data_IF_422093902543
#
_entry.id   IF_422093902543
#
_cell.length_a   1.000
_cell.length_b   1.000
_cell.length_c   1.000
_cell.angle_alpha   90.00
_cell.angle_beta   90.00
_cell.angle_gamma   90.00
#
_symmetry.space_group_name_H-M   'P 1'
#
loop_
_entity.id
_entity.type
_entity.pdbx_description
1 polymer ?
#
# COMPACT_ATOMS: atom_id res chain seq x y z
N UNK A 1 13.85 -56.43 3.96
CA UNK A 1 12.93 -55.37 4.70
C UNK A 1 13.80 -54.25 3.99
N UNK A 2 13.63 -53.67 3.16
CA UNK A 2 14.10 -52.60 2.59
C UNK A 2 12.89 -51.02 3.48
N UNK A 3 14.84 -50.93 4.34
CA UNK A 3 13.97 -49.84 5.18
C UNK A 3 13.60 -48.76 4.54
N UNK A 4 12.36 -47.97 3.91
CA UNK A 4 12.16 -46.60 3.72
C UNK A 4 12.90 -45.40 4.37
N UNK A 5 13.87 -45.37 4.27
CA UNK A 5 14.52 -43.91 4.38
C UNK A 5 13.13 -42.94 4.74
N UNK A 6 13.32 -42.71 5.88
CA UNK A 6 12.16 -41.44 6.44
C UNK A 6 12.78 -40.29 5.95
N UNK A 7 11.68 -39.61 4.61
CA UNK A 7 11.97 -38.53 3.93
C UNK A 7 11.96 -37.38 5.05
N UNK A 8 13.37 -36.95 5.54
CA UNK A 8 13.20 -35.78 6.27
C UNK A 8 12.44 -34.25 5.26
N UNK A 9 11.25 -34.61 6.92
CA UNK A 9 10.71 -32.97 6.51
C UNK A 9 11.42 -31.92 6.80
N UNK A 10 11.35 -30.93 5.33
CA UNK A 10 12.15 -29.49 5.49
C UNK A 10 10.95 -28.64 5.55
N UNK A 11 11.43 -27.29 6.32
CA UNK A 11 10.83 -26.33 6.30
C UNK A 11 12.02 -24.88 6.11
N UNK A 12 11.58 -24.79 4.90
CA UNK A 12 12.49 -23.23 4.37
C UNK A 12 12.00 -22.03 5.40
N UNK A 13 13.44 -20.71 5.70
CA UNK A 13 12.87 -19.70 5.53
C UNK A 13 13.99 -19.18 5.44
N UNK A 14 13.45 -17.40 4.75
CA UNK A 14 14.20 -16.52 3.93
C UNK A 14 13.74 -15.52 4.62
N UNK A 15 15.02 -14.74 4.49
CA UNK A 15 14.93 -13.18 5.05
C UNK A 15 15.52 -12.33 3.27
N UNK A 16 14.90 -11.49 3.32
CA UNK A 16 14.61 -11.05 1.91
C UNK A 16 15.17 -9.72 2.02
N UNK A 17 16.18 -9.42 0.58
CA UNK A 17 17.23 -8.12 1.10
C UNK A 17 16.78 -7.82 -0.88
N UNK A 18 17.12 -6.39 -1.46
CA UNK A 18 17.21 -6.01 -2.84
C UNK A 18 17.40 -6.89 -3.65
N UNK A 19 18.65 -7.48 -3.79
CA UNK A 19 19.39 -7.92 -4.57
C UNK A 19 20.05 -9.58 -4.35
N UNK A 20 19.45 -10.07 -2.93
CA UNK A 20 20.17 -11.64 -2.85
C UNK A 20 18.91 -11.61 -1.39
N UNK A 21 18.96 -12.60 -1.46
CA UNK A 21 17.72 -13.45 -0.45
C UNK A 21 18.51 -14.35 0.71
N UNK A 22 18.56 -14.64 1.44
CA UNK A 22 19.28 -15.54 2.28
C UNK A 22 18.13 -16.49 3.05
N UNK A 23 18.73 -17.72 2.53
CA UNK A 23 17.59 -18.90 2.84
C UNK A 23 18.44 -19.33 4.45
N UNK A 24 17.33 -20.29 4.90
CA UNK A 24 17.89 -21.47 5.81
C UNK A 24 16.69 -22.84 5.80
N UNK A 25 17.77 -23.29 5.91
CA UNK A 25 16.29 -24.95 6.25
C UNK A 25 16.39 -25.68 7.29
N UNK A 26 15.59 -26.26 8.06
CA UNK A 26 15.37 -26.69 9.49
C UNK A 26 14.83 -28.09 9.46
N UNK A 27 14.92 -29.05 10.18
CA UNK A 27 13.73 -30.32 10.10
C UNK A 27 12.83 -30.48 10.87
N UNK A 28 11.84 -31.30 10.95
CA UNK A 28 10.48 -31.00 11.83
C UNK A 28 10.92 -30.94 13.43
N UNK A 29 12.14 -31.23 14.02
CA UNK A 29 12.94 -31.14 15.00
C UNK A 29 13.21 -29.83 15.23
N UNK A 30 13.38 -29.13 14.28
CA UNK A 30 13.78 -27.65 14.43
C UNK A 30 15.54 -27.83 14.30
N UNK A 31 16.46 -28.92 14.01
CA UNK A 31 17.73 -28.75 13.58
C UNK A 31 17.82 -28.28 12.21
N UNK A 32 18.92 -27.28 12.46
CA UNK A 32 19.32 -27.11 11.13
C UNK A 32 20.18 -27.57 10.21
N UNK A 33 19.46 -27.68 8.60
CA UNK A 33 20.11 -28.91 7.76
C UNK A 33 20.75 -28.17 7.25
N UNK A 34 20.98 -26.43 7.19
CA UNK A 34 22.01 -25.70 6.37
C UNK A 34 21.45 -24.11 6.06
N UNK A 35 22.05 -23.28 5.39
CA UNK A 35 21.86 -21.96 5.18
C UNK A 35 22.59 -21.73 3.68
N UNK A 36 22.21 -20.73 2.94
CA UNK A 36 22.71 -20.40 1.90
C UNK A 36 22.11 -18.93 1.32
N UNK A 37 23.21 -18.18 0.62
CA UNK A 37 22.62 -16.88 0.10
C UNK A 37 22.04 -17.52 -1.78
N UNK A 38 21.20 -16.96 -2.11
CA UNK A 38 20.40 -16.71 -3.37
C UNK A 38 20.73 -15.77 -3.77
N UNK A 39 20.81 -15.13 -5.42
CA UNK A 39 20.62 -13.73 -5.90
C UNK A 39 19.48 -13.94 -6.04
N UNK A 40 18.55 -12.63 -6.21
CA UNK A 40 17.23 -12.13 -6.33
C UNK A 40 16.95 -11.84 -7.61
N UNK A 41 16.85 -13.00 -8.47
CA UNK A 41 16.86 -13.02 -9.87
C UNK A 41 15.83 -14.65 -9.88
N UNK A 42 14.80 -14.90 -11.36
CA UNK A 42 14.55 -15.94 -11.72
C UNK A 42 15.21 -17.58 -11.08
N UNK A 43 16.28 -17.31 -12.05
CA UNK A 43 17.14 -18.47 -11.81
C UNK A 43 17.44 -18.60 -10.20
N UNK A 44 17.62 -17.79 -9.16
CA UNK A 44 18.26 -17.73 -7.87
C UNK A 44 17.17 -18.19 -6.97
N UNK A 45 15.83 -17.70 -7.82
CA UNK A 45 14.67 -18.06 -6.69
C UNK A 45 14.40 -19.42 -6.88
N UNK A 46 14.14 -20.10 -8.08
CA UNK A 46 14.55 -21.76 -8.65
C UNK A 46 15.69 -22.33 -7.93
N UNK A 47 16.78 -22.30 -7.68
CA UNK A 47 17.98 -22.79 -7.00
C UNK A 47 17.84 -22.62 -5.25
N UNK A 48 17.49 -21.71 -4.91
CA UNK A 48 16.67 -21.53 -3.75
C UNK A 48 15.63 -22.65 -3.56
N UNK A 49 14.82 -22.90 -4.23
CA UNK A 49 13.29 -24.09 -4.14
C UNK A 49 14.55 -25.12 -4.08
N UNK A 50 15.48 -25.22 -5.32
CA UNK A 50 15.49 -26.59 -5.75
C UNK A 50 16.81 -27.26 -4.08
N UNK A 51 17.50 -26.32 -3.99
CA UNK A 51 18.68 -26.46 -2.51
C UNK A 51 17.69 -26.94 -1.38
N UNK A 52 16.40 -26.05 -1.16
CA UNK A 52 15.84 -26.07 -0.24
C UNK A 52 15.78 -28.41 0.18
N UNK A 53 14.60 -28.41 -1.06
CA UNK A 53 14.23 -29.61 -1.80
C UNK A 53 15.20 -30.41 -1.86
N UNK A 54 16.24 -30.25 -2.35
CA UNK A 54 17.84 -31.34 -1.76
C UNK A 54 17.95 -32.20 -0.59
N UNK A 55 17.43 -31.60 0.58
CA UNK A 55 17.50 -32.00 1.98
C UNK A 55 16.40 -32.84 3.06
N UNK A 56 15.33 -32.65 1.56
CA UNK A 56 14.15 -33.99 1.92
C UNK A 56 12.78 -33.15 1.66
N UNK A 57 12.08 -33.86 1.98
CA UNK A 57 10.12 -33.57 1.78
C UNK A 57 10.25 -32.15 2.11
N UNK A 58 10.10 -30.86 1.09
CA UNK A 58 9.61 -29.38 1.60
C UNK A 58 8.11 -28.94 1.97
N UNK A 59 7.88 -28.87 2.97
CA UNK A 59 6.62 -28.96 3.82
C UNK A 59 6.14 -27.32 3.62
N UNK A 60 6.79 -26.34 3.57
CA UNK A 60 6.62 -25.23 3.67
C UNK A 60 7.77 -24.03 3.79
N UNK A 61 7.47 -22.95 3.56
CA UNK A 61 8.99 -21.92 3.02
C UNK A 61 8.12 -20.74 3.60
N UNK A 62 8.99 -20.23 4.94
CA UNK A 62 8.41 -18.90 5.77
C UNK A 62 9.12 -17.87 4.76
N UNK A 63 8.51 -16.49 4.45
CA UNK A 63 9.17 -15.31 3.89
C UNK A 63 8.88 -14.24 4.79
N UNK A 64 9.52 -13.37 4.78
CA UNK A 64 10.03 -12.04 5.24
C UNK A 64 9.83 -10.99 3.97
N UNK A 65 8.90 -9.90 4.40
CA UNK A 65 8.47 -8.92 3.82
C UNK A 65 8.04 -9.57 2.14
N UNK A 66 6.84 -10.30 1.71
CA UNK A 66 6.47 -10.45 0.86
C UNK A 66 5.69 -9.24 0.46
N UNK A 67 5.26 -8.52 1.09
CA UNK A 67 5.30 -6.76 0.88
C UNK A 67 6.28 -6.17 -0.04
N UNK A 68 7.49 -6.42 -0.11
CA UNK A 68 7.99 -5.33 -1.05
C UNK A 68 9.34 -6.22 -1.43
N UNK A 69 10.71 -6.78 -1.04
CA UNK A 69 11.85 -7.54 -1.20
C UNK A 69 11.30 -9.21 -1.47
N UNK A 70 10.57 -9.57 -0.34
CA UNK A 70 10.20 -10.81 -0.67
C UNK A 70 8.76 -11.35 -1.74
N UNK A 71 8.59 -10.11 -2.66
CA UNK A 71 6.93 -10.47 -3.27
C UNK A 71 7.49 -11.22 -4.42
N UNK A 72 8.41 -10.85 -5.13
CA UNK A 72 8.64 -11.89 -6.62
C UNK A 72 9.29 -13.34 -5.99
N UNK A 73 9.80 -13.24 -5.03
CA UNK A 73 9.96 -14.45 -4.64
C UNK A 73 8.54 -15.60 -3.94
N UNK A 74 8.38 -15.09 -3.36
CA UNK A 74 6.75 -15.26 -2.67
C UNK A 74 5.91 -15.72 -4.04
N UNK A 75 5.46 -15.17 -4.76
CA UNK A 75 4.55 -15.68 -6.55
C UNK A 75 5.41 -16.99 -6.92
N UNK A 76 7.01 -17.07 -6.82
CA UNK A 76 7.49 -18.02 -7.81
C UNK A 76 7.30 -19.21 -6.89
N UNK A 77 7.50 -19.30 -5.62
CA UNK A 77 7.30 -20.22 -4.42
C UNK A 77 6.09 -20.97 -4.88
N UNK A 78 5.26 -19.47 -4.92
CA UNK A 78 3.45 -20.42 -4.84
C UNK A 78 3.28 -20.90 -6.13
N UNK A 79 3.70 -20.44 -7.80
CA UNK A 79 3.30 -20.70 -8.73
C UNK A 79 4.00 -22.59 -8.55
N UNK A 80 4.86 -22.54 -8.42
CA UNK A 80 5.22 -23.69 -8.55
C UNK A 80 5.01 -25.09 -7.40
N UNK A 81 3.80 -24.43 -6.22
CA UNK A 81 2.71 -25.49 -5.67
C UNK A 81 3.49 -25.36 -4.24
N UNK A 82 4.60 -24.43 -3.70
CA UNK A 82 5.13 -24.15 -2.60
C UNK A 82 4.29 -24.04 -1.80
N UNK A 83 4.24 -24.25 -0.47
CA UNK A 83 3.35 -23.78 0.79
C UNK A 83 3.75 -22.31 1.68
N UNK A 84 3.68 -21.25 0.88
CA UNK A 84 4.60 -20.30 1.45
C UNK A 84 3.70 -19.45 2.60
N UNK A 85 4.65 -19.04 3.57
CA UNK A 85 4.13 -18.72 4.76
C UNK A 85 4.57 -16.89 4.99
N UNK A 86 3.90 -16.33 5.05
CA UNK A 86 4.56 -15.21 4.98
C UNK A 86 4.99 -14.63 6.94
N UNK A 87 5.92 -13.99 6.95
CA UNK A 87 7.00 -14.17 8.32
C UNK A 87 6.90 -12.80 8.77
N UNK A 88 5.42 -12.25 9.48
CA UNK A 88 5.98 -10.49 9.86
C UNK A 88 6.37 -10.16 11.33
N UNK A 89 7.85 -9.87 10.93
CA UNK A 89 8.51 -9.41 12.56
C UNK A 89 9.09 -10.77 13.16
N UNK A 90 10.54 -10.98 12.57
CA UNK A 90 11.17 -11.44 14.06
C UNK A 90 10.97 -11.24 15.56
N UNK A 91 10.93 -12.34 16.71
CA UNK A 91 11.00 -12.14 17.40
C UNK A 91 11.84 -11.36 18.67
N UNK A 92 11.31 -9.53 18.50
CA UNK A 92 12.16 -8.82 19.49
C UNK A 92 13.11 -8.81 20.67
N UNK A 93 12.80 -10.21 21.11
CA UNK A 93 13.45 -10.76 22.42
C UNK A 93 14.58 -11.37 21.86
N UNK A 94 14.48 -12.28 20.85
CA UNK A 94 15.50 -12.77 20.22
C UNK A 94 16.19 -11.95 19.34
N UNK A 95 16.02 -10.63 18.66
CA UNK A 95 16.97 -10.08 18.15
C UNK A 95 17.70 -9.24 19.09
N UNK A 96 17.57 -9.12 20.33
CA UNK A 96 18.28 -8.73 21.38
C UNK A 96 19.08 -8.91 21.92
N UNK A 97 19.43 -10.68 22.13
CA UNK A 97 19.45 -11.58 22.91
C UNK A 97 20.93 -11.88 21.90
N UNK A 98 20.70 -12.21 20.72
CA UNK A 98 21.50 -13.37 19.55
C UNK A 98 22.36 -12.43 19.00
N UNK A 99 21.95 -11.02 18.88
CA UNK A 99 22.72 -10.22 17.65
C UNK A 99 21.87 -9.94 16.33
N UNK A 100 22.37 -9.46 15.58
CA UNK A 100 22.16 -9.56 14.05
C UNK A 100 22.68 -10.25 12.97
N UNK A 101 22.69 -11.11 11.78
CA UNK A 101 22.74 -11.61 10.76
C UNK A 101 21.58 -12.59 10.27
N UNK A 102 21.84 -12.16 8.75
CA UNK A 102 20.71 -12.67 8.32
C UNK A 102 20.70 -14.00 8.23
N UNK A 103 21.34 -14.84 8.51
CA UNK A 103 21.43 -16.30 8.92
C UNK A 103 20.61 -16.53 10.34
N UNK A 104 20.80 -15.39 10.95
CA UNK A 104 19.57 -15.74 12.20
C UNK A 104 18.28 -15.50 11.69
N UNK A 105 18.53 -14.72 10.99
CA UNK A 105 16.83 -13.64 10.73
C UNK A 105 16.29 -14.84 9.81
N UNK A 106 16.93 -15.56 8.74
CA UNK A 106 16.23 -16.97 7.70
C UNK A 106 16.28 -17.65 8.51
N UNK A 107 16.69 -17.88 9.50
CA UNK A 107 16.66 -19.29 10.68
C UNK A 107 15.30 -18.94 11.13
N UNK A 108 14.64 -17.73 11.92
CA UNK A 108 13.81 -17.63 12.93
C UNK A 108 12.89 -17.36 11.92
N UNK A 109 13.30 -17.15 10.94
CA UNK A 109 11.91 -17.34 9.78
C UNK A 109 11.48 -18.80 9.53
N UNK A 110 12.02 -19.39 9.52
CA UNK A 110 12.00 -21.13 9.16
C UNK A 110 11.43 -21.74 10.25
N UNK A 111 11.85 -21.35 12.12
CA UNK A 111 11.59 -21.70 13.06
C UNK A 111 10.41 -21.15 13.76
N UNK A 112 9.68 -19.69 13.05
CA UNK A 112 8.49 -19.18 12.77
C UNK A 112 7.19 -20.31 12.30
N UNK A 113 7.47 -20.75 11.36
CA UNK A 113 6.93 -21.26 10.65
C UNK A 113 6.42 -22.83 11.16
N UNK A 114 7.48 -23.51 11.48
CA UNK A 114 7.48 -25.09 11.91
C UNK A 114 6.43 -24.33 13.54
N UNK A 115 6.93 -23.80 14.36
CA UNK A 115 6.53 -22.98 16.03
C UNK A 115 5.09 -22.76 15.40
N UNK A 116 4.61 -23.01 14.46
CA UNK A 116 2.96 -22.04 14.02
C UNK A 116 2.82 -20.67 14.41
N UNK A 117 4.01 -20.21 14.84
CA UNK A 117 3.76 -18.28 15.59
C UNK A 117 3.32 -17.85 14.24
N UNK A 118 3.45 -18.07 12.93
CA UNK A 118 3.27 -17.15 11.78
C UNK A 118 2.47 -18.12 11.09
N UNK A 119 1.17 -17.56 10.82
CA UNK A 119 0.11 -18.67 9.68
C UNK A 119 -0.36 -17.89 9.05
N UNK A 120 0.21 -16.46 8.35
CA UNK A 120 -0.32 -15.66 7.32
C UNK A 120 -0.31 -16.64 6.07
N UNK A 121 -1.24 -16.37 5.21
CA UNK A 121 -0.73 -16.37 3.75
C UNK A 121 -0.52 -15.40 3.04
N UNK A 122 0.53 -15.05 2.14
CA UNK A 122 1.26 -13.78 1.82
C UNK A 122 -0.27 -13.49 0.49
N UNK A 123 -0.04 -12.14 0.15
CA UNK A 123 -0.77 -12.16 -1.16
C UNK A 123 -0.31 -12.44 -2.37
N UNK A 124 -1.32 -12.84 -3.13
CA UNK A 124 -0.98 -13.71 -4.67
C UNK A 124 0.12 -12.43 -5.40
N UNK A 125 -0.17 -11.48 -5.50
CA UNK A 125 -0.02 -10.32 -6.33
C UNK A 125 0.36 -10.76 -7.79
N UNK A 126 -0.66 -11.00 -8.63
CA UNK A 126 -0.59 -11.43 -9.78
C UNK A 126 -1.63 -11.46 -10.40
N UNK A 127 -2.48 -10.89 -9.82
CA UNK A 127 -3.92 -11.04 -10.29
C UNK A 127 -4.05 -9.37 -10.96
N UNK A 128 -5.23 -9.23 -11.24
CA UNK A 128 -6.10 -7.88 -11.53
C UNK A 128 -6.12 -6.92 -10.25
N UNK A 129 -6.00 -7.35 -9.00
CA UNK A 129 -5.52 -6.58 -8.09
C UNK A 129 -4.16 -5.91 -7.82
N UNK A 130 -3.13 -7.16 -8.51
CA UNK A 130 -2.04 -6.21 -8.64
C UNK A 130 -1.56 -5.27 -9.60
N UNK A 131 -2.50 -5.54 -10.70
CA UNK A 131 -2.55 -4.43 -12.21
C UNK A 131 -2.96 -3.29 -11.12
N UNK A 132 -3.90 -3.24 -10.67
CA UNK A 132 -4.77 -2.17 -10.23
C UNK A 132 -3.86 -1.46 -9.34
N UNK A 133 -2.99 -2.40 -8.32
CA UNK A 133 -2.52 -1.72 -7.41
C UNK A 133 -1.46 -0.82 -8.00
N UNK A 134 -0.76 -1.66 -8.91
CA UNK A 134 0.68 -0.83 -9.80
C UNK A 134 0.23 0.80 -10.43
N UNK A 135 -1.22 0.41 -10.84
CA UNK A 135 -1.65 1.62 -11.59
C UNK A 135 -2.29 2.83 -10.59
N UNK A 136 -2.60 2.49 -9.65
CA UNK A 136 -2.59 3.20 -8.08
C UNK A 136 -1.40 3.96 -7.59
N UNK A 137 -0.26 3.20 -7.49
CA UNK A 137 0.75 3.70 -7.33
C UNK A 137 1.16 5.11 -8.17
N UNK A 138 0.99 4.54 -9.15
CA UNK A 138 1.80 5.49 -10.87
C UNK A 138 0.60 6.67 -10.52
N UNK A 139 -0.72 6.81 -10.42
CA UNK A 139 -1.63 7.45 -10.25
C UNK A 139 -1.12 8.40 -8.66
N UNK A 140 -1.04 7.96 -8.29
CA UNK A 140 -0.59 8.59 -6.88
C UNK A 140 0.57 9.01 -6.67
N UNK A 141 1.91 8.86 -7.39
CA UNK A 141 2.75 9.71 -8.15
C UNK A 141 2.28 10.67 -8.82
N UNK A 142 1.89 10.55 -9.54
CA UNK A 142 1.27 11.81 -10.39
C UNK A 142 0.56 12.99 -10.07
N UNK A 143 0.01 12.38 -9.26
CA UNK A 143 -1.35 13.33 -8.34
C UNK A 143 -0.42 14.21 -7.47
N UNK A 144 0.71 13.77 -6.48
CA UNK A 144 1.68 14.43 -5.48
C UNK A 144 2.50 15.43 -6.72
N UNK A 145 3.52 14.64 -7.45
CA UNK A 145 3.70 15.68 -8.60
C UNK A 145 3.11 17.00 -9.09
N UNK A 146 1.94 16.29 -9.59
CA UNK A 146 1.07 17.64 -10.01
C UNK A 146 0.68 18.78 -9.32
N UNK A 147 0.19 18.27 -7.95
CA UNK A 147 0.24 19.05 -6.44
C UNK A 147 1.22 19.73 -6.26
N UNK A 148 2.83 19.44 -6.32
CA UNK A 148 3.93 20.13 -6.11
C UNK A 148 4.40 20.95 -7.22
N UNK A 149 4.08 20.37 -8.51
CA UNK A 149 4.09 22.03 -9.79
C UNK A 149 2.94 22.67 -9.66
N UNK A 150 1.75 22.77 -9.06
CA UNK A 150 1.07 24.13 -9.13
C UNK A 150 1.43 24.45 -7.85
N UNK A 151 2.01 24.33 -6.71
CA UNK A 151 2.25 24.78 -5.43
C UNK A 151 4.00 25.45 -5.76
N UNK A 152 4.78 24.71 -6.75
CA UNK A 152 5.63 25.63 -6.66
C UNK A 152 5.25 26.90 -8.09
N UNK A 153 4.22 26.57 -8.66
CA UNK A 153 4.16 27.74 -9.92
C UNK A 153 3.15 28.89 -9.43
N UNK A 154 2.89 28.51 -7.97
CA UNK A 154 1.54 30.11 -7.12
C UNK A 154 2.73 30.44 -6.50
N UNK A 155 4.36 29.31 -6.03
CA UNK A 155 5.03 30.41 -5.09
C UNK A 155 5.89 31.29 -6.02
N UNK A 156 6.10 31.00 -7.15
CA UNK A 156 6.90 31.88 -8.22
C UNK A 156 5.77 33.42 -8.74
N UNK A 157 4.67 32.67 -8.92
CA UNK A 157 3.50 33.70 -8.81
C UNK A 157 3.58 35.12 -8.18
N UNK A 158 3.42 34.71 -6.75
CA UNK A 158 4.12 35.75 -5.59
C UNK A 158 4.82 36.78 -5.75
N UNK A 159 6.05 35.99 -6.15
CA UNK A 159 7.68 36.89 -6.38
C UNK A 159 8.04 37.41 -7.81
N UNK A 160 6.91 37.53 -8.64
CA UNK A 160 7.19 37.76 -9.70
C UNK A 160 7.02 39.26 -9.78
N UNK A 161 7.58 39.74 -11.36
CA UNK A 161 7.62 41.26 -11.80
C UNK A 161 5.96 41.46 -11.50
N UNK A 162 6.19 42.86 -10.96
CA UNK A 162 4.70 43.33 -10.84
C UNK A 162 3.85 43.28 -11.93
N UNK A 163 4.57 43.41 -13.15
CA UNK A 163 3.42 43.80 -14.43
C UNK A 163 3.03 42.09 -14.88
N UNK A 164 3.19 41.16 -14.31
CA UNK A 164 2.87 39.38 -14.40
C UNK A 164 2.24 39.29 -13.26
N UNK A 165 2.50 39.38 -12.11
CA UNK A 165 1.95 39.19 -10.54
C UNK A 165 0.51 39.69 -10.78
N UNK A 166 0.39 41.02 -10.85
CA UNK A 166 -0.86 41.28 -11.02
C UNK A 166 -1.85 40.77 -11.84
N UNK A 167 -1.48 40.31 -12.89
CA UNK A 167 -2.43 39.76 -14.07
C UNK A 167 -2.53 38.26 -13.39
N UNK A 168 -1.71 37.60 -13.01
CA UNK A 168 -1.45 35.95 -12.40
C UNK A 168 -2.09 35.50 -11.25
N UNK A 169 -2.36 36.38 -10.38
CA UNK A 169 -2.53 36.14 -9.07
C UNK A 169 -4.36 36.04 -8.54
N UNK A 170 -4.78 37.05 -9.65
CA UNK A 170 -6.51 37.14 -9.55
C UNK A 170 -6.99 35.30 -10.22
N UNK A 171 -5.94 34.53 -11.09
CA UNK A 171 -6.65 33.69 -11.64
C UNK A 171 -6.86 32.35 -10.93
N UNK A 172 -8.26 32.10 -11.09
CA UNK A 172 -7.79 30.58 -10.44
C UNK A 172 -7.04 29.46 -11.16
N UNK A 173 -7.06 28.11 -10.34
CA UNK A 173 -5.86 27.14 -10.76
C UNK A 173 -5.43 27.15 -12.31
N UNK A 174 -6.54 26.78 -12.68
CA UNK A 174 -7.25 25.94 -14.36
C UNK A 174 -6.98 26.97 -15.32
N UNK A 175 -7.16 27.93 -15.08
CA UNK A 175 -7.22 29.84 -15.88
C UNK A 175 -5.47 30.01 -15.64
N UNK A 176 -4.52 30.02 -15.05
CA UNK A 176 -3.78 30.27 -14.34
C UNK A 176 -2.74 29.25 -14.84
N UNK A 177 -3.09 28.16 -14.92
CA UNK A 177 -2.29 27.43 -15.36
C UNK A 177 -2.28 27.29 -16.99
N UNK A 178 -3.31 27.55 -17.70
CA UNK A 178 -3.58 27.87 -19.06
C UNK A 178 -2.98 29.30 -19.63
N UNK A 179 -2.84 30.39 -18.70
CA UNK A 179 -2.75 31.55 -19.35
C UNK A 179 -1.10 31.38 -19.15
N UNK A 180 -0.41 30.73 -18.05
CA UNK A 180 1.16 30.25 -18.02
C UNK A 180 1.67 29.67 -19.17
N UNK A 181 0.67 28.55 -19.59
CA UNK A 181 1.47 28.27 -20.75
C UNK A 181 1.34 28.66 -22.22
N UNK A 182 0.69 29.97 -22.37
CA UNK A 182 0.61 30.96 -23.03
C UNK A 182 1.54 32.28 -22.43
N UNK A 183 2.79 31.75 -21.75
CA UNK A 183 3.30 32.86 -21.54
C UNK A 183 4.55 32.94 -23.00
N UNK A 184 5.31 33.81 -23.16
CA UNK A 184 6.62 33.88 -23.83
C UNK A 184 7.29 34.99 -23.27
N UNK A 185 8.73 34.09 -22.96
CA UNK A 185 9.60 34.75 -22.72
C UNK A 185 10.46 35.47 -23.54
N UNK A 186 10.97 36.78 -23.50
CA UNK A 186 11.44 37.56 -24.58
C UNK A 186 12.79 36.95 -25.55
N UNK A 187 13.68 35.91 -24.61
CA UNK A 187 14.34 34.59 -24.97
C UNK A 187 14.50 33.68 -23.97
N UNK A 188 14.94 32.49 -24.84
CA UNK A 188 15.60 30.67 -23.61
C UNK A 188 16.99 31.63 -22.93
N UNK A 189 17.69 32.23 -23.80
CA UNK A 189 19.28 32.28 -23.42
C UNK A 189 19.07 33.26 -22.60
N UNK A 190 19.22 32.99 -21.29
CA UNK A 190 19.00 33.58 -20.30
C UNK A 190 20.62 34.40 -19.98
N UNK A 191 21.60 33.80 -20.45
CA UNK A 191 23.20 34.24 -20.63
C UNK A 191 23.06 35.90 -21.64
N UNK A 192 22.43 35.74 -22.40
CA UNK A 192 22.15 36.83 -23.20
C UNK A 192 21.65 37.88 -22.71
N UNK A 193 20.99 37.94 -21.41
CA UNK A 193 20.35 38.93 -20.57
C UNK A 193 21.16 39.46 -19.31
N UNK A 194 22.14 38.83 -19.50
CA UNK A 194 23.20 39.18 -17.63
C UNK A 194 23.34 40.87 -17.62
N UNK A 195 23.46 41.34 -18.36
CA UNK A 195 23.82 42.82 -18.19
C UNK A 195 22.35 43.80 -18.17
N UNK A 196 21.13 42.90 -18.05
CA UNK A 196 20.00 44.12 -17.99
C UNK A 196 19.01 42.71 -16.96
N UNK A 197 19.13 43.05 -15.87
CA UNK A 197 18.78 41.79 -14.92
C UNK A 197 16.93 42.03 -14.89
N UNK A 198 16.51 43.08 -15.28
CA UNK A 198 15.11 42.88 -15.23
C UNK A 198 14.22 42.85 -16.07
N UNK A 199 15.10 42.36 -17.49
CA UNK A 199 14.74 41.82 -18.66
C UNK A 199 14.78 40.25 -17.87
N UNK A 200 16.09 40.35 -17.88
CA UNK A 200 16.24 38.40 -17.56
C UNK A 200 15.39 37.82 -16.64
N UNK A 201 15.23 38.40 -15.34
CA UNK A 201 14.49 38.19 -14.41
C UNK A 201 12.55 38.05 -14.66
N UNK A 202 12.34 38.75 -15.82
CA UNK A 202 10.87 38.72 -16.46
C UNK A 202 11.12 37.32 -17.07
N UNK A 203 12.40 37.36 -18.03
CA UNK A 203 11.85 36.32 -18.98
C UNK A 203 12.44 34.96 -18.54
N UNK A 204 13.23 34.66 -17.66
CA UNK A 204 12.91 33.44 -16.56
C UNK A 204 12.13 33.24 -15.90
N UNK A 205 11.12 34.17 -14.85
CA UNK A 205 10.02 34.01 -14.56
C UNK A 205 8.75 33.46 -15.83
N UNK A 206 8.90 33.98 -16.58
CA UNK A 206 8.01 33.43 -17.88
C UNK A 206 8.04 31.65 -18.37
N UNK A 207 9.48 31.58 -18.46
CA UNK A 207 9.96 30.83 -18.67
C UNK A 207 9.61 29.03 -17.51
N UNK A 208 10.03 29.56 -16.17
CA UNK A 208 9.81 28.87 -15.23
C UNK A 208 8.04 28.74 -15.34
N UNK A 209 7.36 29.23 -15.35
CA UNK A 209 5.84 28.98 -15.00
C UNK A 209 5.38 29.05 -16.05
N UNK A 210 6.14 28.75 -17.53
CA UNK A 210 5.68 28.25 -18.80
C UNK A 210 6.27 26.83 -18.31
N UNK A 211 7.11 26.11 -18.17
CA UNK A 211 7.82 24.71 -17.96
C UNK A 211 7.01 24.02 -16.39
N UNK A 212 6.73 24.97 -15.49
CA UNK A 212 5.91 24.38 -13.91
C UNK A 212 4.08 24.12 -14.87
N UNK A 213 3.55 24.78 -15.81
CA UNK A 213 2.03 24.72 -16.51
C UNK A 213 2.34 23.17 -17.20
N UNK A 214 3.77 23.26 -18.36
CA UNK A 214 3.64 21.82 -18.84
C UNK A 214 3.27 20.84 -18.02
N UNK A 215 4.72 20.73 -17.22
CA UNK A 215 4.43 19.53 -16.48
C UNK A 215 3.20 19.18 -15.96
N UNK A 216 2.49 20.48 -14.99
CA UNK A 216 1.08 20.00 -14.90
C UNK A 216 0.00 19.60 -15.24
N UNK A 217 0.04 20.20 -16.70
CA UNK A 217 -0.87 19.73 -18.01
C UNK A 217 -0.36 18.52 -18.21
N UNK A 218 1.08 18.13 -18.38
CA UNK A 218 1.56 16.29 -19.06
C UNK A 218 0.95 15.43 -17.38
N UNK A 219 0.89 15.60 -16.23
CA UNK A 219 0.59 15.10 -15.20
C UNK A 219 -1.02 15.05 -15.17
N UNK A 220 -1.48 16.39 -15.18
CA UNK A 220 -3.17 16.09 -15.47
C UNK A 220 -3.95 15.27 -16.53
N UNK A 221 -2.70 14.75 -17.56
CA UNK A 221 -3.27 13.60 -18.81
C UNK A 221 -3.31 12.58 -18.21
N UNK A 222 -1.91 12.14 -17.90
CA UNK A 222 -1.29 10.89 -17.43
C UNK A 222 -2.37 10.41 -15.96
N UNK A 223 -2.80 11.14 -14.60
CA UNK A 223 -3.82 11.31 -13.74
C UNK A 223 -5.16 10.41 -14.75
N UNK A 224 -6.04 11.10 -15.85
CA UNK A 224 -6.99 11.08 -16.48
C UNK A 224 -7.03 9.79 -17.23
N UNK A 225 -6.23 9.46 -17.80
CA UNK A 225 -5.60 7.74 -18.08
C UNK A 225 -5.38 6.89 -17.65
N UNK A 226 -5.04 7.20 -16.14
CA UNK A 226 -4.76 6.36 -15.00
C UNK A 226 -6.06 5.85 -14.65
N UNK A 227 -6.91 7.00 -14.62
CA UNK A 227 -7.91 7.04 -13.63
C UNK A 227 -9.39 6.44 -14.63
N UNK A 228 -9.13 6.42 -16.23
CA UNK A 228 -10.05 5.93 -16.45
C UNK A 228 -9.39 4.12 -16.68
N UNK A 229 -8.47 3.64 -17.14
CA UNK A 229 -8.21 2.54 -17.07
C UNK A 229 -8.71 1.77 -15.20
N UNK A 230 -8.19 2.29 -13.92
CA UNK A 230 -8.80 2.14 -12.72
C UNK A 230 -10.13 2.04 -12.80
N UNK A 231 -11.07 2.65 -13.37
CA UNK A 231 -12.65 2.37 -13.32
C UNK A 231 -12.86 1.76 -13.96
N UNK A 232 -12.22 0.93 -15.26
CA UNK A 232 -12.55 -0.31 -16.12
C UNK A 232 -12.39 -1.43 -14.91
N UNK A 233 -11.13 -1.45 -14.85
CA UNK A 233 -10.56 -2.60 -13.77
C UNK A 233 -11.09 -3.30 -12.79
N UNK A 234 -11.36 -1.88 -11.63
CA UNK A 234 -11.96 -1.65 -10.73
C UNK A 234 -13.38 -2.44 -10.63
N UNK A 235 -13.88 -1.65 -11.97
CA UNK A 235 -15.80 -2.31 -11.88
C UNK A 235 -15.59 -3.60 -12.45
N UNK A 236 -14.95 -4.41 -13.07
CA UNK A 236 -14.73 -5.40 -13.30
C UNK A 236 -14.56 -6.32 -12.31
N UNK A 237 -13.37 -6.05 -11.49
CA UNK A 237 -13.42 -7.01 -10.10
C UNK A 237 -13.91 -6.63 -8.88
N UNK A 238 -14.98 -5.88 -8.90
CA UNK A 238 -15.61 -5.79 -7.54
C UNK A 238 -16.91 -4.46 -8.14
N UNK A 239 -17.65 -4.87 -8.94
CA UNK A 239 -18.80 -3.90 -9.28
C UNK A 239 -19.66 -3.41 -7.64
N UNK A 240 -20.02 -4.60 -7.51
CA UNK A 240 -20.78 -4.32 -5.90
C UNK A 240 -20.37 -3.32 -4.96
N UNK A 241 -18.87 -3.63 -4.51
CA UNK A 241 -17.73 -2.60 -4.00
C UNK A 241 -17.87 -0.90 -4.20
N UNK A 242 -18.05 -1.01 -5.72
CA UNK A 242 -18.28 0.48 -6.72
C UNK A 242 -19.41 0.91 -6.38
N UNK A 243 -20.78 0.07 -6.40
CA UNK A 243 -22.16 0.66 -6.18
C UNK A 243 -22.37 1.66 -4.67
N UNK A 244 -21.23 0.87 -3.44
CA UNK A 244 -21.55 1.29 -2.39
C UNK A 244 -21.52 2.98 -2.12
N UNK A 245 -22.31 3.52 -1.25
CA UNK A 245 -22.31 4.74 -1.06
C UNK A 245 -20.62 5.69 -0.91
N UNK A 246 -20.27 6.52 -1.26
CA UNK A 246 -18.65 7.16 -0.63
C UNK A 246 -17.66 6.22 -1.24
N UNK A 247 -18.06 5.00 -1.56
CA UNK A 247 -16.42 4.63 -2.30
C UNK A 247 -16.13 5.13 -3.28
N UNK A 248 -16.23 4.76 -4.67
CA UNK A 248 -15.93 5.05 -6.07
C UNK A 248 -14.78 4.26 -5.95
N UNK A 249 -14.25 4.38 -7.62
CA UNK A 249 -13.12 3.58 -8.12
C UNK A 249 -11.83 3.41 -7.10
N UNK A 250 -11.46 4.74 -6.93
CA UNK A 250 -10.18 5.09 -5.49
C UNK A 250 -10.02 4.93 -4.59
N UNK A 251 -11.38 3.73 -3.92
CA UNK A 251 -11.54 3.69 -2.49
C UNK A 251 -11.93 2.36 -2.58
N UNK A 252 -12.19 1.39 -3.41
CA UNK A 252 -12.74 0.54 -3.74
C UNK A 252 -11.17 -0.07 -4.25
N UNK A 253 -10.11 0.30 -4.95
CA UNK A 253 -9.04 -0.18 -5.40
C UNK A 253 -8.55 -0.02 -4.45
N UNK A 254 -8.52 0.26 -3.46
CA UNK A 254 -7.89 0.53 -1.92
C UNK A 254 -8.49 -0.57 -1.38
N UNK A 255 -9.41 -1.11 -1.26
CA UNK A 255 -9.84 -2.34 -0.36
C UNK A 255 -9.22 -3.59 -1.04
N UNK A 256 -9.32 -3.44 -2.83
CA UNK A 256 -9.27 -4.59 -3.16
C UNK A 256 -7.44 -4.72 -3.04
N UNK A 257 -6.70 -3.75 -3.04
CA UNK A 257 -4.80 -3.54 -2.48
C UNK A 257 -4.77 -4.50 -1.17
N UNK A 258 -5.49 -3.81 -0.69
CA UNK A 258 -5.95 -4.61 0.73
C UNK A 258 -5.70 -6.06 1.05
N UNK A 259 -7.29 -6.22 0.28
CA UNK A 259 -7.70 -8.06 0.36
C UNK A 259 -6.66 -8.68 0.04
N UNK A 260 -6.55 -7.99 -1.51
CA UNK A 260 -5.01 -9.30 -2.19
C UNK A 260 -6.26 -9.98 -3.53
N UNK A 261 -5.43 -10.43 -4.52
CA UNK A 261 -6.31 -11.41 -5.23
C UNK A 261 -6.72 -12.71 -4.73
N UNK A 262 -6.46 -12.77 -3.71
CA UNK A 262 -6.82 -13.95 -2.59
C UNK A 262 -7.30 -14.04 -1.29
N UNK A 263 -8.36 -12.81 -1.74
CA UNK A 263 -9.68 -12.77 -0.84
C UNK A 263 -9.60 -13.55 0.02
N UNK A 264 -10.04 -14.59 -0.06
CA UNK A 264 -10.10 -15.78 1.04
C UNK A 264 -9.40 -16.11 2.07
N UNK A 265 -7.83 -15.69 2.05
CA UNK A 265 -7.38 -15.43 3.14
C UNK A 265 -7.73 -14.78 4.47
N UNK A 266 -8.41 -13.67 3.98
CA UNK A 266 -9.34 -13.34 5.18
C UNK A 266 -10.97 -14.12 5.94
N UNK A 267 -10.51 -14.62 6.67
CA UNK A 267 -11.50 -15.64 7.19
C UNK A 267 -12.74 -15.29 7.89
N UNK A 268 -12.74 -14.00 8.08
CA UNK A 268 -13.60 -13.11 8.74
C UNK A 268 -14.02 -12.09 8.47
N UNK A 269 -15.20 -11.05 8.85
CA UNK A 269 -15.43 -9.56 9.06
C UNK A 269 -14.47 -8.97 10.00
N UNK A 270 -14.01 -9.78 11.21
CA UNK A 270 -13.68 -9.06 12.19
C UNK A 270 -12.02 -9.17 11.39
N UNK A 271 -11.40 -10.45 11.42
CA UNK A 271 -10.36 -10.45 10.89
C UNK A 271 -10.00 -9.19 9.69
N UNK A 272 -10.63 -8.41 8.34
CA UNK A 272 -11.00 -7.75 8.06
C UNK A 272 -10.28 -6.46 8.49
N UNK A 273 -11.74 -6.02 9.77
CA UNK A 273 -11.67 -4.97 10.23
C UNK A 273 -10.27 -4.88 11.18
N UNK A 274 -9.48 -6.04 11.61
CA UNK A 274 -8.18 -5.74 12.15
C UNK A 274 -7.25 -5.88 11.37
N UNK A 275 -7.36 -5.96 9.84
CA UNK A 275 -6.80 -5.65 9.05
C UNK A 275 -6.75 -3.91 8.42
N UNK A 276 -7.91 -3.98 8.56
CA UNK A 276 -8.01 -1.80 8.11
C UNK A 276 -7.73 -0.79 9.31
N UNK A 277 -7.06 -1.86 10.72
CA UNK A 277 -7.06 -1.27 11.41
C UNK A 277 -8.24 -0.70 12.22
N UNK A 278 -9.33 -0.61 12.27
CA UNK A 278 -10.82 -0.50 12.94
C UNK A 278 -11.43 -1.50 13.90
N UNK A 279 -10.70 -2.33 14.08
CA UNK A 279 -11.38 -3.15 15.21
C UNK A 279 -10.83 -2.45 16.21
N UNK A 280 -12.24 -2.93 17.43
CA UNK A 280 -11.94 -2.61 18.97
C UNK A 280 -10.79 -3.25 19.26
N UNK A 281 -10.14 -2.02 20.45
CA UNK A 281 -9.44 -2.68 21.26
C UNK A 281 -9.36 -2.53 22.80
N UNK A 282 -9.92 -3.45 23.42
CA UNK A 282 -9.90 -3.79 24.61
C UNK A 282 -8.84 -3.17 25.58
N UNK A 283 -9.41 -1.98 25.89
CA UNK A 283 -8.74 -0.85 26.65
C UNK A 283 -9.36 -0.90 28.57
N UNK A 284 -9.55 -1.72 28.70
CA UNK A 284 -10.16 -1.94 30.27
C UNK A 284 -9.13 -2.31 31.26
N UNK A 285 -9.06 -1.28 32.43
CA UNK A 285 -8.92 -2.08 33.90
C UNK A 285 -9.38 -1.92 34.64
N UNK A 286 -9.01 -2.27 35.88
CA UNK A 286 -10.12 -3.56 36.93
C UNK A 286 -11.05 -1.63 37.08
N UNK A 287 -10.99 -0.59 37.39
CA UNK A 287 -11.17 0.65 38.15
C UNK A 287 -12.21 1.23 36.31
N UNK A 288 -12.00 0.89 34.78
CA UNK A 288 -12.49 1.59 33.91
C UNK A 288 -13.05 0.52 33.08
N UNK A 289 -14.64 -0.08 32.89
CA UNK A 289 -15.03 -0.64 32.09
C UNK A 289 -15.51 0.03 30.60
N UNK A 290 -15.66 -0.36 29.57
CA UNK A 290 -16.08 -0.10 28.54
C UNK A 290 -15.35 0.78 27.82
N UNK A 291 -13.77 1.02 27.32
CA UNK A 291 -13.10 1.83 26.88
C UNK A 291 -12.74 1.00 25.83
N UNK A 292 -12.33 1.63 24.56
CA UNK A 292 -11.97 0.68 23.60
C UNK A 292 -10.64 1.79 23.14
N UNK A 293 -9.24 1.12 23.03
CA UNK A 293 -8.36 2.10 22.12
C UNK A 293 -8.19 2.12 20.68
N UNK A 294 -7.75 3.38 20.24
CA UNK A 294 -7.72 3.43 18.75
C UNK A 294 -6.67 2.00 18.34
N UNK A 295 -6.82 1.19 17.07
CA UNK A 295 -5.72 0.33 17.06
C UNK A 295 -4.62 1.14 16.02
N UNK A 296 -3.25 0.91 16.65
CA UNK A 296 -2.25 1.81 15.57
C UNK A 296 -1.90 0.58 14.49
N UNK A 297 -1.91 -0.54 14.50
CA UNK A 297 -1.44 -1.11 13.66
C UNK A 297 -2.87 -1.64 12.13
N UNK A 298 -2.07 -2.44 11.14
CA UNK A 298 -3.38 -2.45 10.04
C UNK A 298 -2.53 -1.55 9.00
N UNK A 299 -3.36 -1.51 7.95
CA UNK A 299 -3.35 -0.96 6.60
C UNK A 299 -3.84 0.55 6.64
N UNK A 300 -2.68 1.25 6.84
CA UNK A 300 -3.15 3.03 7.06
C UNK A 300 -4.02 3.52 6.00
N UNK A 301 -3.79 3.07 4.86
CA UNK A 301 -4.58 3.60 3.58
C UNK A 301 -5.79 2.97 3.08
N UNK A 302 -6.05 1.80 3.93
CA UNK A 302 -7.40 1.45 4.09
C UNK A 302 -8.07 1.95 5.19
N UNK A 303 -7.49 2.40 6.43
CA UNK A 303 -7.87 3.17 7.60
C UNK A 303 -8.62 4.72 7.41
N UNK A 304 -8.17 4.65 6.10
CA UNK A 304 -8.19 6.79 5.69
C UNK A 304 -9.27 6.41 4.64
N UNK A 305 -9.38 5.32 4.00
CA UNK A 305 -10.79 5.44 2.99
C UNK A 305 -11.71 4.62 3.94
N UNK A 306 -12.02 4.21 4.77
CA UNK A 306 -12.84 4.15 5.49
C UNK A 306 -13.54 5.50 6.45
N UNK A 307 -12.33 6.28 6.82
CA UNK A 307 -12.70 7.57 7.37
C UNK A 307 -13.13 8.50 6.34
N UNK A 308 -12.60 8.59 5.07
CA UNK A 308 -13.45 9.28 3.55
C UNK A 308 -15.09 9.11 3.70
N UNK A 309 -15.15 7.50 3.33
CA UNK A 309 -16.23 7.35 3.09
C UNK A 309 -17.45 7.86 4.54
N UNK A 310 -16.86 7.22 5.80
CA UNK A 310 -17.57 7.80 6.66
C UNK A 310 -18.10 9.68 6.76
N UNK A 311 -17.38 10.55 6.31
CA UNK A 311 -17.19 11.95 6.35
C UNK A 311 -17.93 12.00 5.05
N UNK A 312 -18.20 11.52 4.07
CA UNK A 312 -18.94 11.70 2.72
C UNK A 312 -20.48 11.08 3.53
N UNK A 313 -20.58 10.06 3.81
CA UNK A 313 -21.81 9.27 4.15
C UNK A 313 -22.73 10.53 5.40
N UNK A 314 -21.69 11.18 6.22
CA UNK A 314 -22.32 11.67 7.47
C UNK A 314 -22.86 13.19 6.48
N UNK A 315 -22.67 13.32 5.36
CA UNK A 315 -23.29 14.59 4.66
C UNK A 315 -24.74 14.31 3.73
N UNK A 316 -24.27 13.12 3.05
CA UNK A 316 -25.23 12.75 2.12
C UNK A 316 -25.68 11.14 1.90
N UNK A 317 -25.64 10.58 3.20
CA UNK A 317 -26.62 9.29 3.58
C UNK A 317 -27.22 9.29 4.35
N UNK A 318 -28.60 9.35 4.51
CA UNK A 318 -29.90 9.83 4.94
C UNK A 318 -29.90 8.79 6.70
N UNK A 319 -29.47 7.73 6.29
CA UNK A 319 -29.17 6.28 7.15
C UNK A 319 -28.24 6.74 8.32
N UNK A 320 -26.75 7.24 7.54
CA UNK A 320 -25.55 7.35 8.54
C UNK A 320 -25.79 8.79 8.98
N UNK A 321 -26.94 9.87 8.46
CA UNK A 321 -27.16 10.57 9.24
C UNK A 321 -28.05 10.84 10.47
N UNK A 322 -29.19 9.66 10.06
CA UNK A 322 -30.17 9.46 11.37
C UNK A 322 -29.25 8.68 12.40
N UNK A 323 -27.81 7.88 12.35
CA UNK A 323 -27.66 6.88 12.60
C UNK A 323 -26.37 8.63 13.75
N UNK A 324 -26.32 9.19 13.05
CA UNK A 324 -25.43 10.32 13.70
C UNK A 324 -26.14 11.21 15.02
N UNK A 325 -27.21 11.59 14.71
CA UNK A 325 -27.75 11.99 15.18
C UNK A 325 -28.29 11.26 16.95
N UNK A 326 -28.95 10.80 16.38
CA UNK A 326 -29.26 9.24 17.44
C UNK A 326 -28.40 8.99 18.23
N UNK A 327 -26.71 8.80 18.14
CA UNK A 327 -25.70 8.73 18.92
C UNK A 327 -25.29 9.82 19.44
N UNK A 328 -25.62 11.23 18.60
CA UNK A 328 -25.03 12.49 19.14
C UNK A 328 -25.85 12.45 20.53
N UNK A 329 -27.31 12.34 20.41
CA UNK A 329 -28.05 12.23 21.38
C UNK A 329 -28.08 11.56 23.14
N UNK A 330 -27.47 10.01 22.53
CA UNK A 330 -27.13 9.52 23.22
C UNK A 330 -25.28 9.95 24.16
N UNK A 331 -25.03 11.26 23.58
CA UNK A 331 -23.95 11.53 24.19
C UNK A 331 -22.68 11.04 23.78
N UNK A 332 -22.43 10.05 22.59
CA UNK A 332 -21.33 9.94 21.93
C UNK A 332 -20.65 10.99 21.56
N UNK A 333 -19.57 11.62 21.56
CA UNK A 333 -18.14 12.28 20.72
C UNK A 333 -18.23 12.06 19.67
N UNK A 334 -18.51 12.80 18.78
CA UNK A 334 -17.74 13.06 16.98
C UNK A 334 -17.41 12.03 16.83
N UNK A 335 -16.12 11.91 17.14
CA UNK A 335 -14.76 10.82 17.17
C UNK A 335 -14.94 9.31 17.60
N UNK A 336 -15.91 9.04 18.57
CA UNK A 336 -16.39 7.64 18.92
C UNK A 336 -17.55 7.61 17.48
N UNK A 337 -18.49 8.54 17.02
CA UNK A 337 -19.45 8.03 16.16
C UNK A 337 -18.34 7.74 14.87
N UNK A 338 -17.65 8.15 14.60
CA UNK A 338 -16.89 8.01 13.14
C UNK A 338 -15.88 6.89 13.53
N UNK A 339 -15.63 6.47 14.78
CA UNK A 339 -15.04 4.99 14.78
C UNK A 339 -16.19 3.80 14.74
N UNK A 340 -17.26 3.91 15.30
CA UNK A 340 -18.27 3.11 15.18
C UNK A 340 -18.87 3.12 13.41
N UNK A 341 -18.82 3.87 12.51
CA UNK A 341 -19.31 4.19 11.25
C UNK A 341 -17.94 3.63 10.46
N UNK A 342 -17.06 3.45 10.97
CA UNK A 342 -15.63 2.73 10.07
C UNK A 342 -15.97 1.27 10.44
N UNK A 343 -16.17 1.27 11.61
CA UNK A 343 -16.17 -0.21 11.98
C UNK A 343 -17.33 -1.39 11.10
N UNK A 344 -18.90 -0.28 10.69
CA UNK A 344 -20.10 -0.88 10.17
C UNK A 344 -19.57 -0.66 8.27
N UNK A 345 -18.65 0.38 7.83
CA UNK A 345 -18.55 0.40 6.58
C UNK A 345 -17.75 -0.75 6.56
N UNK A 346 -16.75 -1.15 7.27
CA UNK A 346 -15.74 -2.10 6.88
C UNK A 346 -16.43 -3.47 7.15
N UNK A 347 -17.37 -3.77 7.77
CA UNK A 347 -18.68 -4.81 7.60
C UNK A 347 -18.83 -4.74 6.39
N UNK A 348 -19.93 -4.02 5.71
CA UNK A 348 -20.30 -3.97 4.42
C UNK A 348 -19.00 -4.29 3.60
N UNK A 349 -18.22 -3.29 3.31
CA UNK A 349 -17.18 -3.64 2.22
C UNK A 349 -16.92 -5.10 2.29
N UNK A 350 -16.56 -5.57 3.42
CA UNK A 350 -16.47 -6.89 3.71
C UNK A 350 -17.27 -7.89 2.70
N UNK A 351 -18.66 -7.72 2.59
CA UNK A 351 -19.87 -8.43 2.04
C UNK A 351 -19.76 -8.01 1.26
N UNK A 352 -19.10 -7.43 0.51
CA UNK A 352 -18.87 -6.94 -0.50
C UNK A 352 -17.45 -6.70 -1.97
N UNK A 353 -16.61 -7.74 -0.79
CA UNK A 353 -15.45 -8.02 -1.74
C UNK A 353 -16.00 -8.89 -2.72
N UNK A 354 -14.81 -9.16 -3.69
CA UNK A 354 -14.90 -10.45 -4.37
C UNK A 354 -14.19 -11.97 -3.94
N UNK A 355 -15.43 -12.58 -3.91
CA UNK A 355 -15.50 -13.28 -3.05
C UNK A 355 -15.14 -14.58 -4.31
N UNK A 356 -14.15 -15.38 -4.36
CA UNK A 356 -13.80 -16.57 -4.91
C UNK A 356 -15.03 -17.33 -5.53
N UNK A 357 -15.51 -17.40 -6.60
CA UNK A 357 -15.81 -18.48 -6.94
C UNK A 357 -15.41 -19.88 -6.84
N UNK A 358 -15.94 -20.95 -5.52
CA UNK A 358 -15.51 -22.00 -5.28
C UNK A 358 -15.63 -22.97 -6.50
#
# INVERSE_FOLDING_TARGET
MTTIADTVTVIGGVDTHKNTHYAAAVDNQGRLLGHHEFPATGPGYAALRAWMRGYGDLSAIGVESTGSFGAALARELTRNGETVVEVNRPNRLARRMDGKSDRLDAEQVARAVLGETSTAVPKSKSGIVEVIRTLRVTRSSAVKARTQAINTLFGIVIGAPTQLRDELVELTKRTLVNRCLRLRPETEDLPSLVSEPERMHLAATKLSLRDLARRWKALDEEIKQLSAQLAVLVTEAAPALVQLHGVGTELAGQFLVTAGDNAARIHSEAAFAKLCGVAPQPASSGRTTGRHRLCRSGDRAANSALYIIAIVRMRRHEPTRAYVERRTAEGLTKREIIRCLKRFIAREIYANLPQIAT
#
